data_IF_230957265968
#
_entry.id   IF_230957265968
#
_cell.length_a   1.000
_cell.length_b   1.000
_cell.length_c   1.000
_cell.angle_alpha   90.00
_cell.angle_beta   90.00
_cell.angle_gamma   90.00
#
_symmetry.space_group_name_H-M   'P 1'
#
loop_
_entity.id
_entity.type
_entity.pdbx_description
1 polymer ?
#
# COMPACT_ATOMS: atom_id res chain seq x y z
N UNK A 1 36.98 20.66 -0.20
CA UNK A 1 36.22 20.09 -0.94
C UNK A 1 34.38 20.76 -0.76
N UNK A 2 34.12 20.87 -1.82
CA UNK A 2 32.39 21.37 -1.60
C UNK A 2 31.58 20.09 -1.03
N UNK A 3 30.80 20.95 -0.01
CA UNK A 3 29.69 20.10 0.55
C UNK A 3 28.90 18.60 -0.63
N UNK A 4 28.87 19.68 -1.51
CA UNK A 4 28.31 18.86 -2.87
C UNK A 4 28.46 17.91 -3.56
N UNK A 5 30.29 17.79 -3.01
CA UNK A 5 30.91 16.23 -3.50
C UNK A 5 30.46 15.70 -2.52
N UNK A 6 30.30 15.61 -1.68
CA UNK A 6 29.94 14.95 -0.33
C UNK A 6 28.61 13.97 -0.52
N UNK A 7 27.51 14.58 -0.47
CA UNK A 7 26.95 14.31 -0.92
C UNK A 7 25.89 14.95 -1.69
N UNK A 8 25.07 14.56 -2.10
CA UNK A 8 23.88 14.87 -3.39
C UNK A 8 22.87 15.53 -3.09
N UNK A 9 22.07 15.53 -1.57
CA UNK A 9 21.19 15.81 -1.01
C UNK A 9 21.55 16.27 0.33
N UNK A 10 20.91 17.22 0.72
CA UNK A 10 20.93 17.63 2.30
C UNK A 10 20.75 16.51 3.30
N UNK A 11 19.73 16.03 2.65
CA UNK A 11 19.50 14.46 3.76
C UNK A 11 20.57 13.64 3.87
N UNK A 12 21.04 13.52 2.97
CA UNK A 12 22.41 12.37 3.54
C UNK A 12 23.15 13.44 3.99
N UNK A 13 23.64 14.51 4.32
CA UNK A 13 24.78 15.29 4.92
C UNK A 13 24.10 15.29 6.20
N UNK A 14 22.97 15.30 6.75
CA UNK A 14 21.86 15.10 7.95
C UNK A 14 22.52 14.26 8.48
N UNK A 15 22.23 12.55 7.49
CA UNK A 15 22.69 11.32 8.35
C UNK A 15 23.92 11.14 8.65
N UNK A 16 24.67 11.89 7.88
CA UNK A 16 26.19 11.93 8.33
C UNK A 16 26.57 12.68 9.61
N UNK A 17 26.16 13.82 9.44
CA UNK A 17 26.31 14.67 10.75
C UNK A 17 25.52 14.22 12.05
N UNK A 18 24.69 12.99 12.18
CA UNK A 18 24.14 12.60 12.99
C UNK A 18 24.96 11.40 13.29
N UNK A 19 25.50 10.79 12.50
CA UNK A 19 26.40 9.70 12.77
C UNK A 19 27.70 10.73 13.46
N UNK A 20 28.17 11.47 12.89
CA UNK A 20 29.41 12.56 13.13
C UNK A 20 29.28 12.36 14.97
N UNK A 21 28.33 13.24 15.34
CA UNK A 21 28.20 13.71 16.79
C UNK A 21 27.72 12.68 17.48
N UNK A 22 27.31 11.42 16.63
CA UNK A 22 27.15 10.09 18.10
C UNK A 22 28.50 9.95 18.45
N UNK A 23 29.29 10.08 17.66
CA UNK A 23 30.91 9.47 17.72
C UNK A 23 31.32 10.50 18.14
N UNK A 24 31.53 11.92 18.60
CA UNK A 24 31.96 13.00 18.95
C UNK A 24 33.17 13.31 17.81
N UNK A 25 32.51 13.01 16.72
CA UNK A 25 33.40 13.89 15.64
C UNK A 25 33.10 15.31 15.10
N UNK A 26 34.03 16.09 14.66
CA UNK A 26 33.88 17.55 14.15
C UNK A 26 33.81 17.27 12.69
N UNK A 27 33.39 17.83 12.29
CA UNK A 27 33.32 18.14 10.81
C UNK A 27 33.58 19.57 10.26
N UNK A 28 34.64 19.35 9.70
CA UNK A 28 35.36 20.85 8.74
C UNK A 28 35.15 21.02 7.39
N UNK A 29 34.58 22.01 7.00
CA UNK A 29 34.79 22.07 5.08
C UNK A 29 35.53 23.00 5.46
N UNK A 30 36.96 23.03 4.38
CA UNK A 30 38.12 24.27 4.35
C UNK A 30 37.86 25.36 2.91
N UNK A 31 36.74 24.57 2.60
CA UNK A 31 36.95 26.03 1.33
C UNK A 31 35.18 26.54 1.58
N UNK A 32 34.43 25.71 2.66
CA UNK A 32 33.08 26.71 2.60
C UNK A 32 33.34 27.31 3.88
N UNK A 33 33.87 27.43 4.35
CA UNK A 33 34.48 27.95 5.83
C UNK A 33 33.49 27.42 6.95
N UNK A 34 33.05 25.63 7.08
CA UNK A 34 32.11 25.31 7.87
C UNK A 34 32.60 24.81 8.68
N UNK A 35 32.69 24.93 10.11
CA UNK A 35 33.28 24.30 11.10
C UNK A 35 31.88 24.35 12.38
N UNK A 36 31.97 22.58 12.50
CA UNK A 36 31.08 22.41 13.72
C UNK A 36 31.74 22.47 14.93
N UNK A 37 32.84 22.68 15.27
CA UNK A 37 33.31 23.14 16.54
C UNK A 37 33.15 24.48 16.69
N UNK A 38 32.61 25.31 16.06
CA UNK A 38 32.55 26.93 16.54
C UNK A 38 30.81 27.33 16.80
N UNK A 39 30.10 27.64 17.21
CA UNK A 39 29.00 28.51 17.50
C UNK A 39 27.87 28.21 16.65
N UNK A 40 28.77 29.18 15.68
CA UNK A 40 28.22 29.74 14.06
C UNK A 40 27.53 28.66 13.36
N UNK A 41 28.99 27.35 13.61
CA UNK A 41 29.25 26.44 12.42
C UNK A 41 27.99 25.47 13.17
N UNK A 42 27.58 25.37 14.22
CA UNK A 42 26.52 24.46 14.87
C UNK A 42 25.23 24.97 14.81
N UNK A 43 24.85 26.46 14.74
CA UNK A 43 23.70 27.00 14.18
C UNK A 43 23.41 26.67 12.60
N UNK A 44 24.57 26.70 11.59
CA UNK A 44 24.37 26.71 10.49
C UNK A 44 24.09 25.29 10.07
N UNK A 45 24.65 24.27 11.01
CA UNK A 45 23.97 23.20 10.61
C UNK A 45 22.78 22.44 10.97
N UNK A 46 22.79 23.07 12.15
CA UNK A 46 21.12 22.98 12.73
C UNK A 46 19.63 23.93 11.71
N UNK A 47 20.90 25.16 11.18
CA UNK A 47 19.04 25.55 9.69
C UNK A 47 19.58 24.52 8.99
N UNK A 48 20.51 24.01 8.52
CA UNK A 48 20.84 22.75 7.26
C UNK A 48 19.86 21.38 7.61
N UNK A 49 19.87 21.24 8.71
CA UNK A 49 18.70 19.91 8.87
C UNK A 49 17.35 20.13 8.96
N UNK A 50 17.03 21.40 9.93
CA UNK A 50 15.49 21.63 9.73
C UNK A 50 15.41 21.95 8.11
N UNK A 51 16.03 22.31 7.08
CA UNK A 51 15.53 22.27 6.10
C UNK A 51 15.87 21.56 4.98
N UNK A 52 16.36 20.15 5.31
CA UNK A 52 16.74 18.86 5.13
C UNK A 52 15.20 18.10 5.68
N UNK A 53 14.56 18.45 6.58
CA UNK A 53 13.78 17.81 7.63
C UNK A 53 12.16 18.55 6.86
N UNK A 54 12.23 19.63 6.99
CA UNK A 54 11.21 19.87 6.14
C UNK A 54 11.33 19.81 4.53
N UNK A 55 12.03 19.88 4.13
CA UNK A 55 11.84 19.03 2.53
C UNK A 55 11.65 17.76 2.07
N UNK A 56 11.52 17.08 3.12
CA UNK A 56 11.04 15.65 3.38
C UNK A 56 9.61 15.33 3.97
N UNK A 57 9.32 16.61 4.82
CA UNK A 57 7.84 16.60 5.17
C UNK A 57 6.84 17.26 3.77
N UNK A 58 7.21 17.95 3.15
CA UNK A 58 6.38 18.68 2.29
C UNK A 58 6.68 17.73 0.59
N UNK A 59 6.99 16.91 0.57
CA UNK A 59 7.91 16.04 -0.34
C UNK A 59 6.47 14.62 0.26
N UNK A 60 6.92 14.66 1.09
CA UNK A 60 5.74 13.26 1.82
C UNK A 60 4.30 13.76 1.68
N UNK A 61 4.24 15.16 2.29
CA UNK A 61 2.83 15.49 1.89
C UNK A 61 1.90 15.50 0.35
N UNK A 62 3.13 16.07 -0.53
CA UNK A 62 2.69 16.28 -1.82
C UNK A 62 2.62 14.55 -2.37
N UNK A 63 3.36 13.57 -1.69
CA UNK A 63 2.88 12.01 -2.50
C UNK A 63 1.63 11.97 -1.40
N UNK A 64 1.20 12.28 -0.24
CA UNK A 64 -0.06 11.72 0.08
C UNK A 64 -0.96 12.47 -1.02
N UNK A 65 -1.35 13.60 -1.23
CA UNK A 65 -2.46 14.13 -1.89
C UNK A 65 -2.18 13.78 -3.24
N UNK A 66 -1.37 13.25 -3.76
CA UNK A 66 -1.10 12.52 -5.32
C UNK A 66 -1.59 11.16 -4.79
N UNK A 67 -1.35 10.87 -4.10
CA UNK A 67 -2.18 9.15 -3.53
C UNK A 67 -3.28 9.43 -3.75
N UNK A 68 -3.80 10.39 -2.40
CA UNK A 68 -5.15 10.61 -2.33
C UNK A 68 -6.18 11.00 -3.74
N UNK A 69 -5.63 11.59 -4.18
CA UNK A 69 -6.19 12.19 -5.59
C UNK A 69 -6.30 11.25 -6.62
N UNK A 70 -5.52 10.69 -6.37
CA UNK A 70 -5.51 9.47 -7.60
C UNK A 70 -6.96 8.45 -7.02
N UNK A 71 -6.65 7.80 -5.61
CA UNK A 71 -7.66 7.24 -5.21
C UNK A 71 -8.89 7.54 -5.28
N UNK A 72 -9.39 9.20 -5.11
CA UNK A 72 -10.65 9.92 -5.25
C UNK A 72 -11.56 9.58 -6.86
N UNK A 73 -10.16 9.41 -7.48
CA UNK A 73 -10.61 8.95 -9.11
C UNK A 73 -10.56 7.59 -9.20
N UNK A 74 -10.78 6.86 -8.66
CA UNK A 74 -11.04 5.40 -8.18
C UNK A 74 -9.65 4.67 -8.68
N UNK A 75 -8.49 5.20 -9.00
CA UNK A 75 -7.50 4.47 -9.38
C UNK A 75 -6.35 3.24 -8.54
N UNK A 76 -6.55 2.20 -8.94
CA UNK A 76 -5.64 1.35 -8.09
C UNK A 76 -4.28 1.85 -7.81
N UNK A 77 -3.87 1.93 -6.71
CA UNK A 77 -2.41 2.31 -6.19
C UNK A 77 -1.66 0.96 -5.78
N UNK A 78 -1.58 0.33 -6.42
CA UNK A 78 -1.07 -1.08 -5.79
C UNK A 78 -1.37 -1.73 -4.41
N UNK A 79 -0.35 -2.37 -4.11
CA UNK A 79 -0.91 -3.46 -3.29
C UNK A 79 -1.38 -4.77 -3.92
N UNK A 80 -1.77 -6.15 -2.53
CA UNK A 80 -2.31 -7.29 -3.61
C UNK A 80 -3.02 -7.29 -3.71
N UNK A 81 -3.19 -7.56 -5.51
CA UNK A 81 -4.50 -7.79 -5.97
C UNK A 81 -5.70 -8.90 -5.39
N UNK A 82 -6.42 -8.39 -4.50
CA UNK A 82 -7.56 -9.41 -4.21
C UNK A 82 -8.11 -10.40 -5.40
N UNK A 83 -8.54 -11.53 -4.79
CA UNK A 83 -8.74 -12.69 -5.41
C UNK A 83 -9.94 -12.51 -6.13
N UNK A 84 -10.04 -12.69 -8.28
CA UNK A 84 -11.14 -11.96 -8.95
C UNK A 84 -10.57 -11.04 -9.83
N UNK A 85 -9.43 -10.24 -9.28
CA UNK A 85 -8.39 -9.05 -10.06
C UNK A 85 -7.46 -9.64 -10.42
N UNK A 86 -6.91 -9.61 -11.99
CA UNK A 86 -5.62 -9.17 -11.82
C UNK A 86 -5.20 -7.83 -12.09
N UNK A 87 -3.43 -7.59 -11.68
CA UNK A 87 -2.98 -6.19 -12.29
C UNK A 87 -2.15 -5.64 -13.33
N UNK A 88 -3.23 -5.14 -14.69
CA UNK A 88 -2.55 -4.92 -15.72
C UNK A 88 -2.20 -3.03 -16.00
N UNK A 89 -1.50 -2.37 -15.76
CA UNK A 89 -1.20 -1.21 -15.99
C UNK A 89 -1.52 -0.28 -15.28
N UNK A 90 -1.73 -0.81 -13.79
CA UNK A 90 -1.50 -0.41 -12.66
C UNK A 90 -3.14 -0.12 -12.28
N UNK A 91 -3.64 -1.02 -13.01
CA UNK A 91 -5.60 -0.96 -13.17
C UNK A 91 -5.79 -2.43 -12.45
N UNK A 92 -6.75 -2.63 -11.71
CA UNK A 92 -7.69 -3.90 -11.54
C UNK A 92 -8.60 -4.34 -13.02
N UNK A 93 -7.94 -5.24 -13.14
CA UNK A 93 -8.77 -6.48 -14.36
C UNK A 93 -9.45 -7.56 -13.93
N UNK A 94 -10.26 -7.79 -14.33
CA UNK A 94 -11.05 -8.78 -14.02
C UNK A 94 -10.16 -10.12 -14.37
N UNK A 95 -10.13 -11.23 -13.76
CA UNK A 95 -9.33 -12.52 -14.01
C UNK A 95 -10.94 -13.07 -14.07
N UNK A 96 -11.16 -13.50 -15.60
CA UNK A 96 -12.40 -14.54 -15.80
C UNK A 96 -12.75 -15.89 -14.86
N UNK A 97 -11.50 -16.74 -15.09
CA UNK A 97 -11.24 -17.69 -13.57
C UNK A 97 -11.70 -17.69 -12.37
N UNK A 98 -11.10 -16.74 -11.38
CA UNK A 98 -11.31 -15.87 -10.26
C UNK A 98 -12.48 -15.59 -9.75
N UNK A 99 -12.77 -14.59 -11.27
CA UNK A 99 -14.47 -14.09 -11.39
C UNK A 99 -15.11 -14.47 -10.66
N UNK A 100 -15.49 -15.68 -11.79
CA UNK A 100 -16.85 -17.05 -11.75
C UNK A 100 -16.25 -17.73 -10.11
N UNK A 101 -15.07 -18.05 -9.54
CA UNK A 101 -15.07 -18.40 -8.21
C UNK A 101 -15.71 -17.39 -7.52
N UNK A 102 -15.08 -16.31 -7.68
CA UNK A 102 -15.73 -15.10 -6.61
C UNK A 102 -17.41 -15.04 -6.42
N UNK A 103 -17.90 -15.08 -7.48
CA UNK A 103 -19.40 -15.14 -7.80
C UNK A 103 -19.96 -16.61 -6.82
N UNK A 104 -19.18 -17.35 -7.55
CA UNK A 104 -19.75 -18.86 -6.91
C UNK A 104 -19.97 -18.85 -5.65
N UNK A 105 -18.72 -18.39 -4.49
CA UNK A 105 -18.45 -18.29 -3.22
C UNK A 105 -19.67 -17.39 -2.52
N UNK A 106 -20.20 -15.92 -3.43
CA UNK A 106 -20.95 -14.92 -2.96
C UNK A 106 -22.41 -16.05 -2.90
N UNK A 107 -22.34 -16.68 -3.75
CA UNK A 107 -23.63 -17.45 -4.19
C UNK A 107 -24.05 -18.14 -3.46
N UNK A 108 -23.00 -19.04 -3.30
CA UNK A 108 -22.82 -20.32 -2.14
C UNK A 108 -22.95 -19.77 -0.76
N UNK A 109 -22.36 -18.57 -0.62
CA UNK A 109 -22.74 -18.09 1.44
C UNK A 109 -24.33 -17.92 1.41
N UNK A 110 -24.82 -17.26 0.25
CA UNK A 110 -26.58 -17.09 0.38
C UNK A 110 -27.44 -18.06 0.35
N UNK A 111 -26.90 -19.41 -0.08
CA UNK A 111 -27.57 -20.93 -0.03
C UNK A 111 -27.35 -21.42 0.97
N UNK A 112 -25.80 -21.14 1.77
CA UNK A 112 -25.60 -22.19 2.95
C UNK A 112 -26.26 -21.28 4.36
N UNK A 113 -25.98 -19.84 4.56
CA UNK A 113 -26.01 -19.29 5.49
C UNK A 113 -24.89 -19.29 6.46
N UNK A 114 -23.72 -20.01 6.30
CA UNK A 114 -23.12 -20.10 7.14
C UNK A 114 -21.78 -20.38 6.37
N UNK A 115 -21.10 -19.73 7.28
CA UNK A 115 -19.26 -19.54 6.43
C UNK A 115 -18.67 -20.33 6.95
N UNK A 116 -19.28 -20.98 7.84
CA UNK A 116 -18.24 -22.55 8.25
C UNK A 116 -18.67 -23.62 7.68
N UNK A 117 -19.99 -23.77 7.05
CA UNK A 117 -20.06 -24.91 6.22
C UNK A 117 -19.58 -24.20 4.78
N UNK A 118 -20.04 -23.40 4.11
CA UNK A 118 -18.88 -22.61 3.13
C UNK A 118 -17.53 -22.87 2.91
N UNK A 119 -17.08 -22.54 3.85
CA UNK A 119 -15.04 -22.92 4.26
C UNK A 119 -14.89 -24.43 4.02
N UNK A 120 -15.74 -25.57 4.72
CA UNK A 120 -15.80 -26.82 4.45
C UNK A 120 -15.81 -27.43 3.43
N UNK A 121 -16.75 -26.64 2.13
CA UNK A 121 -17.30 -27.01 1.07
C UNK A 121 -15.97 -26.30 -0.11
N UNK A 122 -15.22 -25.52 0.40
CA UNK A 122 -13.97 -24.84 -0.33
C UNK A 122 -12.55 -25.61 -0.22
N UNK A 123 -12.51 -26.03 1.09
CA UNK A 123 -11.43 -27.23 1.45
C UNK A 123 -11.58 -28.24 0.21
N UNK A 124 -12.96 -28.91 0.42
CA UNK A 124 -12.92 -30.28 -0.12
C UNK A 124 -12.69 -29.88 -1.68
N UNK A 125 -12.82 -28.75 -2.39
CA UNK A 125 -12.80 -28.18 -3.44
C UNK A 125 -11.04 -27.78 -3.84
N UNK A 126 -10.57 -27.62 -2.73
CA UNK A 126 -9.18 -27.36 -2.96
C UNK A 126 -8.78 -25.59 -3.13
N UNK A 127 -10.08 -25.13 -2.80
CA UNK A 127 -10.04 -23.73 -3.12
C UNK A 127 -9.38 -22.38 -2.24
N UNK A 128 -8.13 -22.01 -2.92
CA UNK A 128 -7.10 -21.43 -2.05
C UNK A 128 -7.29 -19.93 -2.84
N UNK A 129 -6.42 -19.05 -1.32
CA UNK A 129 -6.38 -17.35 -1.62
C UNK A 129 -5.49 -17.04 -3.17
N UNK A 130 -5.38 -15.62 -3.37
CA UNK A 130 -4.44 -15.71 -4.44
C UNK A 130 -2.99 -15.87 -4.59
N UNK A 131 -2.55 -16.64 -5.33
CA UNK A 131 -1.52 -16.64 -5.44
C UNK A 131 -0.80 -15.51 -6.26
N UNK A 132 0.49 -14.96 -6.32
CA UNK A 132 1.06 -13.98 -6.81
C UNK A 132 2.14 -13.83 -6.65
N UNK A 133 2.85 -12.86 -7.27
CA UNK A 133 4.37 -12.65 -7.18
C UNK A 133 4.55 -10.45 -7.29
N UNK A 134 5.54 -10.79 -6.47
CA UNK A 134 5.78 -9.35 -5.97
C UNK A 134 6.39 -8.75 -7.72
N UNK A 135 6.84 -7.38 -7.42
CA UNK A 135 7.59 -6.52 -7.85
C UNK A 135 9.01 -7.30 -8.41
N UNK A 136 9.40 -7.92 -7.30
CA UNK A 136 10.85 -8.34 -7.12
C UNK A 136 11.31 -9.78 -7.18
N UNK A 137 10.32 -10.47 -8.26
CA UNK A 137 9.99 -12.00 -8.22
C UNK A 137 9.86 -12.39 -7.36
N UNK A 138 9.53 -12.45 -6.16
CA UNK A 138 9.02 -13.44 -5.30
C UNK A 138 7.88 -13.84 -5.58
N UNK A 139 7.45 -15.41 -5.42
CA UNK A 139 5.88 -15.83 -5.70
C UNK A 139 5.66 -15.68 -4.15
N UNK A 140 4.06 -15.58 -4.09
CA UNK A 140 3.57 -16.07 -2.90
C UNK A 140 2.37 -17.29 -3.50
N UNK A 141 2.43 -18.20 -2.54
CA UNK A 141 1.26 -19.65 -3.33
C UNK A 141 0.22 -18.60 -2.40
N UNK A 142 -1.32 -19.21 -2.90
CA UNK A 142 -2.38 -19.07 -2.28
C UNK A 142 -2.26 -19.96 -1.36
N UNK A 143 -2.96 -19.60 -0.23
CA UNK A 143 -3.41 -20.64 0.97
C UNK A 143 -4.87 -21.31 1.41
N UNK A 144 -5.08 -22.11 1.78
CA UNK A 144 -6.53 -22.54 2.16
C UNK A 144 -6.94 -21.51 2.57
N UNK A 145 -8.43 -21.10 2.57
CA UNK A 145 -9.46 -20.08 2.81
C UNK A 145 -10.20 -20.75 3.79
N UNK A 146 -9.95 -19.72 4.76
CA UNK A 146 -10.22 -19.40 6.27
C UNK A 146 -11.64 -18.92 6.88
N UNK A 147 -12.41 -19.61 7.86
CA UNK A 147 -13.30 -18.35 8.11
C UNK A 147 -13.07 -16.99 8.23
N UNK A 148 -12.04 -16.36 9.18
CA UNK A 148 -11.51 -15.09 8.38
C UNK A 148 -11.10 -14.54 7.38
N UNK A 149 -10.59 -14.86 6.46
CA UNK A 149 -10.79 -15.15 5.17
C UNK A 149 -11.78 -15.07 4.35
N UNK A 150 -12.97 -15.43 4.59
CA UNK A 150 -14.14 -15.36 4.11
C UNK A 150 -14.56 -13.92 4.24
N UNK A 151 -14.72 -13.98 5.76
CA UNK A 151 -15.19 -12.48 5.46
C UNK A 151 -14.75 -11.25 5.49
N UNK A 152 -13.49 -11.11 5.07
CA UNK A 152 -12.78 -10.53 4.25
C UNK A 152 -13.29 -10.08 3.23
N UNK A 153 -13.66 -11.00 2.25
CA UNK A 153 -13.54 -11.81 0.99
C UNK A 153 -14.91 -11.17 0.67
N UNK A 154 -16.30 -11.35 1.67
CA UNK A 154 -17.56 -11.26 1.68
C UNK A 154 -17.84 -9.55 1.49
N UNK A 155 -16.89 -9.00 2.42
CA UNK A 155 -17.05 -7.84 2.69
C UNK A 155 -16.31 -6.66 2.16
N UNK A 156 -15.55 -7.35 1.17
CA UNK A 156 -14.52 -6.40 0.03
C UNK A 156 -15.58 -5.45 -0.82
N UNK A 157 -15.52 -4.55 -0.93
CA UNK A 157 -16.62 -3.51 -2.11
C UNK A 157 -15.60 -3.47 -3.12
N UNK A 158 -14.30 -3.54 -3.25
CA UNK A 158 -13.94 -3.48 -4.41
C UNK A 158 -14.41 -4.36 -5.79
N UNK A 159 -15.64 -5.63 -5.04
CA UNK A 159 -15.84 -6.57 -6.01
C UNK A 159 -17.38 -5.84 -6.63
N UNK A 160 -17.51 -4.72 -5.86
CA UNK A 160 -18.83 -3.74 -6.59
C UNK A 160 -18.32 -2.94 -7.33
N UNK A 161 -16.69 -2.86 -7.54
CA UNK A 161 -16.23 -1.45 -8.05
C UNK A 161 -15.52 -0.13 -7.51
N UNK A 162 -15.87 -0.40 -5.89
CA UNK A 162 -15.66 0.55 -5.12
C UNK A 162 -13.86 0.17 -4.47
N UNK A 163 -13.44 1.61 -3.77
CA UNK A 163 -12.13 1.65 -3.66
C UNK A 163 -12.17 2.83 -2.37
N UNK A 164 -11.78 2.08 -1.42
CA UNK A 164 -11.29 2.83 -0.07
C UNK A 164 -10.23 3.46 0.22
N UNK A 165 -10.23 4.73 0.67
CA UNK A 165 -9.50 6.09 0.26
C UNK A 165 -9.62 6.50 2.27
N UNK A 166 -8.92 5.99 3.40
CA UNK A 166 -9.73 6.75 4.84
C UNK A 166 -10.84 6.28 4.91
N UNK A 167 -11.65 6.34 5.56
CA UNK A 167 -13.04 6.53 5.95
C UNK A 167 -14.30 6.69 4.76
N UNK A 168 -13.86 7.04 3.53
CA UNK A 168 -14.81 6.93 2.46
C UNK A 168 -14.48 6.28 1.36
N UNK A 169 -15.47 5.77 0.61
CA UNK A 169 -15.31 4.76 -0.97
C UNK A 169 -15.74 5.37 -1.47
N UNK A 170 -15.07 4.96 -2.82
CA UNK A 170 -14.98 5.81 -4.38
C UNK A 170 -15.22 4.97 -5.09
N UNK A 171 -16.23 5.21 -6.42
CA UNK A 171 -16.13 4.31 -7.30
C UNK A 171 -14.44 3.94 -8.06
N UNK A 172 -14.84 3.09 -8.39
CA UNK A 172 -13.39 2.36 -8.67
C UNK A 172 -13.29 2.60 -10.80
N UNK A 173 -12.33 2.80 -11.44
CA UNK A 173 -12.29 2.18 -12.93
C UNK A 173 -12.36 1.02 -13.31
N UNK A 174 -12.04 -0.17 -12.37
CA UNK A 174 -12.06 -1.03 -12.40
C UNK A 174 -13.44 -2.14 -12.24
N UNK A 175 -14.35 -2.81 -13.05
CA UNK A 175 -15.75 -3.10 -13.34
C UNK A 175 -15.48 -4.13 -12.18
N UNK A 176 -17.10 -3.69 -11.88
CA UNK A 176 -17.22 -4.74 -10.72
C UNK A 176 -17.40 -6.65 -11.12
N UNK A 177 -16.93 -7.40 -10.37
CA UNK A 177 -17.46 -8.60 -10.23
C UNK A 177 -18.34 -9.09 -10.09
N UNK A 178 -19.07 -8.75 -8.52
CA UNK A 178 -20.33 -8.71 -8.11
C UNK A 178 -21.36 -7.51 -7.98
N UNK A 179 -22.86 -8.33 -8.18
CA UNK A 179 -24.13 -7.33 -8.63
C UNK A 179 -23.81 -7.03 -7.34
N UNK A 180 -24.62 -5.87 -7.30
CA UNK A 180 -25.50 -5.02 -5.74
C UNK A 180 -26.54 -5.95 -4.91
N UNK A 181 -27.20 -6.41 -5.98
CA UNK A 181 -28.62 -7.54 -5.50
C UNK A 181 -27.37 -8.98 -4.42
N UNK A 182 -26.52 -9.09 -5.18
CA UNK A 182 -25.73 -10.33 -4.27
C UNK A 182 -25.17 -10.00 -3.25
N UNK A 183 -24.48 -8.49 -3.71
CA UNK A 183 -23.62 -8.09 -2.23
C UNK A 183 -24.78 -7.63 -1.07
N UNK A 184 -26.43 -7.31 -1.59
CA UNK A 184 -27.27 -6.70 -0.53
C UNK A 184 -27.63 -8.35 0.51
N UNK A 185 -27.71 -8.94 -0.45
CA UNK A 185 -28.15 -10.74 0.06
C UNK A 185 -27.46 -11.32 0.95
N UNK A 186 -26.12 -11.11 0.79
CA UNK A 186 -25.09 -11.27 1.33
C UNK A 186 -25.14 -10.67 2.76
N UNK A 187 -24.89 -9.53 2.82
CA UNK A 187 -24.85 -8.57 3.81
C UNK A 187 -26.18 -8.48 4.56
N UNK A 188 -27.38 -8.89 4.80
CA UNK A 188 -28.27 -9.53 4.98
C UNK A 188 -28.44 -10.37 5.92
N UNK A 189 -27.40 -11.91 5.30
CA UNK A 189 -27.07 -12.82 6.98
C UNK A 189 -25.80 -12.95 7.41
N UNK A 190 -24.95 -11.66 6.76
CA UNK A 190 -23.44 -11.46 7.80
C UNK A 190 -24.23 -10.94 8.88
#
# INVERSE_FOLDING_TARGET
>A
YKIDRLTRSLADFSKMVEVFERYGVSFVSVTQQFNTTTSMGRLMLNILLSFAQFEREVTGERIRDKIAASKRKGMWMGGVPPLGYDVENRRLVPNEREAKLIRHIFQRFVELGSSTALVKELKLDGVTSKAWTTQDGKTRDGRPIDKGHIYKLLSNRTYLGELRHKDQWYQAEHPPIISRELWDSVHAIL
#
